data_IF_421661837836
#
_entry.id   IF_421661837836
#
_cell.length_a   1.000
_cell.length_b   1.000
_cell.length_c   1.000
_cell.angle_alpha   90.00
_cell.angle_beta   90.00
_cell.angle_gamma   90.00
#
_symmetry.space_group_name_H-M   'P 1'
#
loop_
_entity.id
_entity.type
_entity.pdbx_description
1 polymer ?
#
# COMPACT_ATOMS: atom_id res chain seq x y z
N UNK A 1 57.24 -4.42 -26.97
CA UNK A 1 57.10 -2.91 -27.86
C UNK A 1 56.87 -3.58 -29.28
N UNK A 2 55.58 -2.79 -29.52
CA UNK A 2 54.88 -2.81 -31.03
C UNK A 2 53.69 -2.01 -30.65
N UNK A 3 53.35 -0.41 -30.54
CA UNK A 3 51.90 0.09 -30.56
C UNK A 3 51.15 -0.69 -31.64
N UNK A 4 49.67 -0.49 -31.08
CA UNK A 4 48.67 -1.06 -32.32
C UNK A 4 47.84 0.71 -32.54
N UNK A 5 48.09 0.52 -33.93
CA UNK A 5 47.34 1.99 -34.53
C UNK A 5 46.26 1.89 -34.77
N UNK A 6 45.68 2.58 -33.71
CA UNK A 6 44.75 3.45 -33.81
C UNK A 6 43.99 3.67 -35.66
N UNK A 7 42.84 3.20 -36.27
CA UNK A 7 42.17 3.86 -37.45
C UNK A 7 40.48 3.95 -37.00
N UNK A 8 40.08 5.25 -37.08
CA UNK A 8 38.84 5.32 -36.68
C UNK A 8 38.37 5.52 -38.16
N UNK A 9 37.02 4.86 -39.05
CA UNK A 9 35.80 4.74 -40.17
C UNK A 9 34.98 4.05 -39.64
N UNK A 10 33.71 4.58 -38.92
CA UNK A 10 32.98 5.85 -39.12
C UNK A 10 31.91 5.28 -40.57
N UNK A 11 31.01 4.45 -40.30
CA UNK A 11 30.68 3.92 -41.75
C UNK A 11 29.06 3.13 -41.37
N UNK A 12 27.90 4.47 -40.81
CA UNK A 12 26.35 4.14 -41.35
C UNK A 12 25.96 2.48 -41.20
N UNK A 13 25.56 2.43 -39.80
CA UNK A 13 24.15 1.56 -39.64
C UNK A 13 23.75 2.19 -38.59
N UNK A 14 22.44 3.10 -38.66
CA UNK A 14 22.08 3.56 -37.46
C UNK A 14 20.59 2.09 -36.95
N UNK A 15 21.09 1.93 -36.10
CA UNK A 15 20.06 0.89 -34.77
C UNK A 15 19.67 1.70 -33.77
N UNK A 16 18.97 2.18 -34.11
CA UNK A 16 18.01 2.62 -32.69
C UNK A 16 17.17 1.32 -32.57
N UNK A 17 17.77 0.46 -31.48
CA UNK A 17 16.37 -0.05 -30.58
C UNK A 17 16.68 0.21 -28.79
N UNK A 18 15.60 1.12 -28.60
CA UNK A 18 15.08 2.06 -27.52
C UNK A 18 15.02 0.64 -26.19
N UNK A 19 15.53 1.27 -25.02
CA UNK A 19 15.23 1.01 -23.73
C UNK A 19 14.36 -0.44 -23.08
N UNK A 20 14.49 -1.49 -22.53
CA UNK A 20 13.80 -2.38 -21.80
C UNK A 20 14.28 -2.33 -20.27
N UNK A 21 13.95 -1.15 -19.31
CA UNK A 21 14.56 -1.53 -18.39
C UNK A 21 13.24 -2.29 -17.65
N UNK A 22 13.53 -3.27 -16.68
CA UNK A 22 12.52 -4.07 -16.06
C UNK A 22 11.78 -2.56 -15.24
N UNK A 23 10.75 -2.47 -15.40
CA UNK A 23 9.96 -1.64 -14.64
C UNK A 23 8.90 -3.03 -13.87
N UNK A 24 9.17 -3.03 -12.39
CA UNK A 24 8.27 -3.77 -11.40
C UNK A 24 6.90 -2.89 -11.74
N UNK A 25 5.63 -3.79 -12.44
CA UNK A 25 4.62 -3.02 -12.45
C UNK A 25 3.82 -3.02 -11.43
N UNK A 26 3.25 -1.55 -10.91
CA UNK A 26 2.64 -1.19 -9.97
C UNK A 26 0.86 -2.10 -10.25
N UNK A 27 0.63 -2.78 -9.33
CA UNK A 27 -0.43 -3.41 -9.79
C UNK A 27 -1.85 -2.33 -9.61
N UNK A 28 -2.28 -1.89 -11.09
CA UNK A 28 -3.71 -1.08 -10.98
C UNK A 28 -4.53 -2.10 -10.84
N UNK A 29 -4.98 -1.78 -9.43
CA UNK A 29 -6.56 -2.13 -8.68
C UNK A 29 -7.64 -1.96 -10.07
N UNK A 30 -8.07 -3.00 -10.34
CA UNK A 30 -9.04 -3.33 -11.03
C UNK A 30 -10.11 -2.93 -10.34
N UNK A 31 -10.94 -2.40 -11.05
CA UNK A 31 -12.15 -1.32 -10.50
C UNK A 31 -13.56 -1.97 -9.94
N UNK A 32 -13.72 -1.87 -9.23
CA UNK A 32 -15.08 -2.57 -7.92
C UNK A 32 -15.86 -1.51 -7.75
N UNK A 33 -17.28 -1.56 -8.14
CA UNK A 33 -18.81 -0.52 -7.41
C UNK A 33 -18.03 0.34 -6.30
N UNK A 34 -18.58 1.85 -5.55
CA UNK A 34 -18.08 2.10 -4.69
C UNK A 34 -18.17 1.81 -3.29
N UNK A 35 -16.84 0.74 -3.12
CA UNK A 35 -16.67 0.54 -1.93
C UNK A 35 -15.71 1.91 -1.29
N UNK A 36 -17.16 2.83 -0.54
CA UNK A 36 -16.14 3.64 0.62
C UNK A 36 -14.96 3.82 0.36
N UNK A 37 -14.18 4.36 -0.39
CA UNK A 37 -12.72 4.71 -0.75
C UNK A 37 -12.27 5.59 0.39
N UNK A 38 -11.46 5.10 1.97
CA UNK A 38 -10.95 5.86 3.05
C UNK A 38 -9.67 6.48 2.14
N UNK A 39 -9.57 7.72 1.77
CA UNK A 39 -8.15 8.15 1.44
C UNK A 39 -7.30 8.57 2.70
N UNK A 40 -6.61 7.96 2.97
CA UNK A 40 -5.57 8.41 4.17
C UNK A 40 -4.05 9.00 3.72
N UNK A 41 -4.01 9.92 4.35
CA UNK A 41 -2.67 10.97 3.96
C UNK A 41 -1.52 9.94 3.97
N UNK A 42 -0.47 10.28 2.81
CA UNK A 42 0.83 9.26 2.91
C UNK A 42 1.93 8.98 4.23
N UNK A 43 1.77 9.77 4.76
CA UNK A 43 2.22 9.66 6.25
C UNK A 43 2.17 8.27 7.06
N UNK A 44 0.76 8.44 6.90
CA UNK A 44 -0.24 7.34 7.73
C UNK A 44 -0.29 6.27 7.15
N UNK A 45 -0.09 6.26 5.64
CA UNK A 45 0.00 4.78 4.90
C UNK A 45 0.92 3.99 5.38
N UNK A 46 2.16 4.03 6.30
CA UNK A 46 3.10 2.99 6.73
C UNK A 46 2.31 1.99 7.90
N UNK A 47 1.48 3.12 8.67
CA UNK A 47 0.89 2.31 9.64
C UNK A 47 -0.05 0.75 9.33
N UNK A 48 -0.60 0.88 8.09
CA UNK A 48 -1.44 0.38 7.39
C UNK A 48 -0.25 -1.64 7.53
N UNK A 49 0.91 -1.37 6.92
CA UNK A 49 1.80 -2.89 7.06
C UNK A 49 2.19 -3.21 8.65
N UNK A 50 1.92 -2.14 9.43
CA UNK A 50 1.86 -2.62 11.01
C UNK A 50 0.70 -2.95 11.46
N UNK A 51 -0.15 -2.92 10.92
CA UNK A 51 -1.39 -3.37 11.60
C UNK A 51 -1.61 -4.53 10.71
N UNK A 52 -1.78 -5.00 9.59
CA UNK A 52 -1.28 -6.31 8.30
C UNK A 52 -0.76 -7.40 9.39
N UNK A 53 0.35 -6.76 9.63
CA UNK A 53 1.66 -7.56 10.38
C UNK A 53 1.01 -8.12 11.67
N UNK A 54 0.28 -7.51 12.47
CA UNK A 54 -0.28 -8.01 13.77
C UNK A 54 -1.19 -9.05 13.47
N UNK A 55 -2.25 -9.33 12.67
CA UNK A 55 -2.79 -10.14 12.61
C UNK A 55 -2.22 -11.57 12.02
N UNK A 56 -0.66 -11.47 11.27
CA UNK A 56 0.47 -12.23 11.29
C UNK A 56 -0.18 -12.89 9.63
N UNK A 57 -0.52 -11.99 8.88
CA UNK A 57 -1.03 -12.62 7.17
C UNK A 57 -0.05 -12.05 5.83
N UNK A 58 0.01 -10.35 6.32
CA UNK A 58 0.88 -10.05 5.56
C UNK A 58 0.46 -9.87 3.95
N UNK A 59 -0.98 -9.89 3.72
CA UNK A 59 -1.65 -9.69 2.80
C UNK A 59 -2.48 -8.66 2.50
N UNK A 60 -2.23 -7.74 2.84
CA UNK A 60 -3.00 -6.26 2.61
C UNK A 60 -4.26 -6.64 3.13
N UNK A 61 -4.76 -7.13 4.00
CA UNK A 61 -6.05 -7.22 4.70
C UNK A 61 -5.77 -6.98 6.30
N UNK A 62 -6.53 -6.05 6.42
CA UNK A 62 -6.43 -5.35 8.01
C UNK A 62 -7.49 -6.66 8.83
N UNK A 63 -7.46 -7.22 9.19
CA UNK A 63 -8.30 -8.29 9.82
C UNK A 63 -9.01 -7.56 11.12
N UNK A 64 -8.03 -7.13 12.22
CA UNK A 64 -8.21 -6.23 13.30
C UNK A 64 -9.10 -4.82 12.64
N UNK A 65 -9.68 -4.83 13.65
CA UNK A 65 -10.67 -3.56 13.61
C UNK A 65 -9.39 -2.07 14.01
N UNK A 66 -9.41 -1.43 13.00
CA UNK A 66 -8.74 0.05 13.33
C UNK A 66 -9.64 1.04 14.26
N UNK A 67 -10.87 0.79 14.28
CA UNK A 67 -12.01 1.90 14.63
C UNK A 67 -11.53 1.64 16.41
N UNK A 68 -11.37 0.45 16.57
CA UNK A 68 -10.93 -0.44 18.05
C UNK A 68 -9.66 -0.91 18.40
N UNK A 69 -9.00 0.68 17.74
CA UNK A 69 -7.17 0.84 17.99
C UNK A 69 -6.52 -1.17 18.24
N UNK A 70 -7.01 -1.61 16.90
CA UNK A 70 -6.77 -2.99 16.50
C UNK A 70 -7.21 -4.41 17.81
N UNK A 71 -7.79 -3.50 19.02
CA UNK A 71 -7.75 -4.77 19.91
C UNK A 71 -9.08 -5.51 19.80
N UNK A 72 -9.85 -5.53 18.56
CA UNK A 72 -11.31 -6.39 18.51
C UNK A 72 -10.68 -6.89 17.02
N UNK A 73 -11.22 -8.11 16.46
CA UNK A 73 -11.59 -8.97 15.58
C UNK A 73 -12.39 -7.80 14.36
N UNK A 74 -12.12 -8.16 13.22
CA UNK A 74 -13.10 -7.29 12.35
C UNK A 74 -14.08 -8.36 11.54
N UNK A 75 -14.70 -8.17 11.25
CA UNK A 75 -15.78 -8.78 10.19
C UNK A 75 -15.29 -8.75 8.81
N UNK A 76 -15.11 -9.54 7.81
CA UNK A 76 -15.36 -9.62 6.10
C UNK A 76 -16.47 -8.77 5.15
N UNK A 77 -17.52 -9.28 5.87
CA UNK A 77 -18.63 -8.78 5.05
C UNK A 77 -18.57 -6.89 5.59
N UNK A 78 -18.12 -5.94 6.91
CA UNK A 78 -18.19 -4.83 6.94
C UNK A 78 -16.47 -4.62 6.79
N UNK A 79 -16.32 -4.33 5.57
CA UNK A 79 -14.93 -4.37 5.11
C UNK A 79 -15.08 -2.12 4.16
N UNK A 80 -14.00 -1.74 4.58
CA UNK A 80 -13.90 -0.57 3.84
C UNK A 80 -12.37 -0.63 2.41
N UNK A 81 -12.57 0.00 1.53
CA UNK A 81 -11.16 -0.24 1.11
C UNK A 81 -10.15 1.34 1.03
N UNK A 82 -8.90 1.28 1.27
CA UNK A 82 -8.15 2.13 0.97
C UNK A 82 -6.66 1.98 0.76
N UNK A 83 -6.08 3.06 0.31
CA UNK A 83 -4.62 3.39 -0.31
C UNK A 83 -4.04 1.57 -0.56
N UNK A 84 -4.76 1.01 -1.36
CA UNK A 84 -4.07 -0.42 -1.16
C UNK A 84 -4.81 -1.70 -0.76
N UNK A 85 -5.17 -1.21 0.59
CA UNK A 85 -5.58 -2.14 1.54
C UNK A 85 -7.31 -1.99 2.17
N UNK A 86 -7.51 -3.88 2.63
CA UNK A 86 -8.69 -4.19 2.92
C UNK A 86 -8.41 -3.91 4.11
N UNK A 87 -9.89 -3.29 4.73
CA UNK A 87 -9.78 -3.19 6.28
C UNK A 87 -10.88 -3.66 6.67
N UNK A 88 -11.49 -4.69 7.91
CA UNK A 88 -12.55 -5.21 8.18
C UNK A 88 -12.50 -4.78 9.47
N UNK A 89 -13.79 -4.22 9.84
CA UNK A 89 -14.38 -3.77 10.82
C UNK A 89 -15.60 -4.67 11.81
N UNK A 90 -15.49 -4.49 13.11
CA UNK A 90 -16.28 -5.28 13.84
C UNK A 90 -17.65 -5.08 14.10
N UNK A 91 -17.91 -3.64 13.38
CA UNK A 91 -19.12 -2.98 13.59
C UNK A 91 -19.67 -1.93 12.13
N UNK A 92 -20.67 -2.05 11.90
CA UNK A 92 -20.55 -0.77 10.76
C UNK A 92 -20.44 0.51 11.22
N UNK A 93 -21.09 0.81 12.49
CA UNK A 93 -20.37 2.01 13.23
C UNK A 93 -19.20 2.48 13.19
N UNK A 94 -17.85 1.05 13.24
CA UNK A 94 -16.89 1.48 13.23
C UNK A 94 -16.32 1.67 11.69
N UNK A 95 -16.77 0.56 11.04
CA UNK A 95 -16.61 1.28 9.42
C UNK A 95 -16.82 3.12 8.71
N UNK A 96 -18.01 3.10 9.29
CA UNK A 96 -18.44 4.21 9.10
C UNK A 96 -17.45 5.89 9.87
N UNK A 97 -16.98 5.34 10.54
CA UNK A 97 -16.15 6.18 11.44
C UNK A 97 -15.04 6.02 10.98
N UNK A 98 -14.32 4.99 10.25
CA UNK A 98 -12.96 5.14 10.25
C UNK A 98 -13.17 5.68 8.09
N UNK A 99 -14.14 5.47 7.56
CA UNK A 99 -14.36 6.52 6.37
C UNK A 99 -14.54 7.61 6.27
N UNK A 100 -15.43 8.04 7.90
CA UNK A 100 -15.34 9.42 8.02
C UNK A 100 -14.32 10.54 7.80
N UNK A 101 -13.39 9.46 8.55
CA UNK A 101 -12.00 10.66 9.63
C UNK A 101 -11.12 9.34 9.27
N UNK A 102 -10.84 8.79 8.34
CA UNK A 102 -9.30 7.51 8.32
C UNK A 102 -8.17 8.06 8.94
N UNK A 103 -7.61 9.35 8.72
CA UNK A 103 -6.29 9.82 8.93
C UNK A 103 -6.47 9.81 10.95
N UNK A 104 -7.42 10.32 11.13
CA UNK A 104 -7.38 10.62 12.79
C UNK A 104 -8.07 8.80 13.60
N UNK A 105 -8.13 8.16 12.65
CA UNK A 105 -9.07 6.56 13.43
C UNK A 105 -7.22 5.84 13.37
N UNK A 106 -6.79 5.98 12.05
CA UNK A 106 -5.43 5.37 12.41
C UNK A 106 -4.09 6.11 13.07
N UNK A 107 -4.17 7.32 13.08
CA UNK A 107 -3.23 8.06 14.39
C UNK A 107 -3.85 7.49 15.64
N UNK A 108 -4.82 7.57 15.89
CA UNK A 108 -5.10 7.19 17.50
C UNK A 108 -5.26 5.45 17.42
N UNK A 109 -5.51 4.90 16.53
CA UNK A 109 -5.03 2.94 16.78
C UNK A 109 -3.43 3.24 17.03
N UNK A 110 -2.29 3.84 16.60
CA UNK A 110 -1.05 3.68 16.23
C UNK A 110 -0.78 4.42 17.84
N UNK A 111 -1.35 5.56 18.19
CA UNK A 111 -0.66 6.26 19.45
C UNK A 111 -1.13 5.42 20.45
N UNK A 112 -2.61 4.54 20.79
CA UNK A 112 -2.77 2.97 21.72
C UNK A 112 -1.82 2.49 21.38
N UNK A 113 -1.41 1.70 20.07
CA UNK A 113 -0.60 0.95 19.98
C UNK A 113 1.21 1.01 20.75
N UNK A 114 1.86 2.07 20.51
CA UNK A 114 2.69 2.79 20.98
C UNK A 114 2.69 2.81 22.26
N UNK A 115 1.64 3.00 23.66
CA UNK A 115 1.56 3.47 24.72
C UNK A 115 1.27 1.84 25.30
N UNK A 116 1.17 1.01 24.51
CA UNK A 116 0.70 -0.67 25.02
C UNK A 116 2.02 -1.50 24.73
N UNK A 117 3.42 -0.81 24.55
CA UNK A 117 4.52 -1.47 23.93
C UNK A 117 5.58 -0.92 25.05
#
# INVERSE_FOLDING_TARGET
MKPTKLIRIFCCTVFLCVAWGCQPSPKTHSEAPPAVEATVSDDLVTHFATADKLDGQEDQVVHRCYACALSMDGNSQIAAKGNGYTFHFCSDHCRTQFVENPDQIVSQAMDMLESAQ
#
